data_IF_329598366175
#
_entry.id   IF_329598366175
#
_cell.length_a   1.000
_cell.length_b   1.000
_cell.length_c   1.000
_cell.angle_alpha   90.00
_cell.angle_beta   90.00
_cell.angle_gamma   90.00
#
_symmetry.space_group_name_H-M   'P 1'
#
loop_
_entity.id
_entity.type
_entity.pdbx_description
1 polymer ?
#
# COMPACT_ATOMS: atom_id res chain seq x y z
N UNK A 1 -11.23 -63.70 -21.93
CA UNK A 1 -11.85 -62.73 -20.96
C UNK A 1 -11.10 -61.48 -21.86
N UNK A 2 -11.55 -60.93 -23.14
CA UNK A 2 -10.97 -59.56 -24.20
C UNK A 2 -11.13 -58.68 -23.40
N UNK A 3 -10.01 -58.23 -22.67
CA UNK A 3 -10.07 -56.90 -22.57
C UNK A 3 -9.93 -55.96 -23.85
N UNK A 4 -10.86 -54.96 -23.62
CA UNK A 4 -11.34 -54.16 -24.78
C UNK A 4 -10.60 -53.27 -24.43
N UNK A 5 -9.55 -53.09 -25.40
CA UNK A 5 -8.50 -51.85 -26.00
C UNK A 5 -9.82 -50.86 -25.97
N UNK A 6 -10.04 -49.94 -25.41
CA UNK A 6 -10.57 -48.66 -25.51
C UNK A 6 -10.05 -47.98 -26.76
N UNK A 7 -10.24 -48.00 -27.89
CA UNK A 7 -9.89 -47.50 -28.84
C UNK A 7 -9.54 -46.15 -28.98
N UNK A 8 -8.50 -45.33 -29.18
CA UNK A 8 -8.14 -44.09 -28.82
C UNK A 8 -9.19 -42.85 -29.44
N UNK A 9 -9.95 -42.56 -29.04
CA UNK A 9 -10.66 -41.69 -29.31
C UNK A 9 -9.85 -40.73 -30.11
N UNK A 10 -10.57 -40.06 -31.25
CA UNK A 10 -9.52 -38.84 -31.38
C UNK A 10 -9.20 -37.66 -30.13
N UNK A 11 -8.22 -37.09 -30.36
CA UNK A 11 -7.95 -36.24 -29.49
C UNK A 11 -8.70 -35.20 -29.14
N UNK A 12 -9.54 -34.63 -30.27
CA UNK A 12 -10.51 -33.79 -29.76
C UNK A 12 -11.77 -33.95 -29.67
N UNK A 13 -11.68 -35.27 -29.63
CA UNK A 13 -13.22 -35.63 -29.18
C UNK A 13 -12.80 -36.22 -27.59
N UNK A 14 -11.98 -36.44 -26.97
CA UNK A 14 -11.58 -36.38 -25.97
C UNK A 14 -11.35 -34.98 -24.91
N UNK A 15 -10.87 -33.91 -25.67
CA UNK A 15 -10.99 -32.10 -25.14
C UNK A 15 -12.33 -32.09 -25.15
N UNK A 16 -13.46 -32.33 -26.10
CA UNK A 16 -14.50 -31.60 -26.31
C UNK A 16 -15.66 -32.39 -24.76
N UNK A 17 -14.83 -33.68 -24.22
CA UNK A 17 -15.70 -34.33 -23.46
C UNK A 17 -15.25 -34.00 -22.22
N UNK A 18 -14.17 -33.43 -22.17
CA UNK A 18 -13.43 -32.80 -20.74
C UNK A 18 -14.00 -31.29 -20.93
N UNK A 19 -13.90 -30.55 -22.15
CA UNK A 19 -14.65 -29.71 -21.93
C UNK A 19 -16.05 -29.47 -21.29
N UNK A 20 -16.63 -30.47 -21.83
CA UNK A 20 -17.86 -30.45 -21.21
C UNK A 20 -18.28 -30.48 -19.99
N UNK A 21 -17.50 -31.78 -19.67
CA UNK A 21 -17.62 -31.92 -18.04
C UNK A 21 -17.24 -30.74 -17.01
N UNK A 22 -16.00 -30.10 -17.42
CA UNK A 22 -15.71 -28.75 -16.87
C UNK A 22 -16.67 -27.91 -16.94
N UNK A 23 -17.37 -27.79 -17.81
CA UNK A 23 -19.09 -26.46 -17.91
C UNK A 23 -19.75 -26.96 -17.26
N UNK A 24 -20.05 -28.32 -16.76
CA UNK A 24 -21.38 -28.77 -16.32
C UNK A 24 -20.83 -28.05 -14.44
N UNK A 25 -20.24 -28.30 -14.59
CA UNK A 25 -19.82 -27.64 -12.79
C UNK A 25 -20.25 -25.74 -12.74
N UNK A 26 -20.78 -25.87 -11.44
CA UNK A 26 -21.40 -24.02 -11.36
C UNK A 26 -19.71 -23.65 -10.76
N UNK A 27 -19.93 -22.36 -11.77
CA UNK A 27 -18.79 -21.29 -11.48
C UNK A 27 -19.12 -20.69 -11.03
N UNK A 28 -20.15 -20.16 -9.94
CA UNK A 28 -20.75 -19.15 -9.06
C UNK A 28 -19.77 -19.45 -8.19
N UNK A 29 -19.31 -20.49 -7.86
CA UNK A 29 -18.55 -20.79 -6.33
C UNK A 29 -16.98 -20.77 -6.34
N UNK A 30 -16.82 -21.22 -7.69
CA UNK A 30 -15.17 -21.37 -7.86
C UNK A 30 -14.43 -20.23 -8.90
N UNK A 31 -13.28 -19.81 -7.75
CA UNK A 31 -12.97 -18.64 -8.31
C UNK A 31 -10.94 -19.68 -9.55
N UNK A 32 -10.76 -18.43 -10.58
CA UNK A 32 -9.94 -18.77 -11.28
C UNK A 32 -9.50 -20.09 -12.14
N UNK A 33 -10.80 -20.65 -12.32
CA UNK A 33 -11.11 -21.87 -13.26
C UNK A 33 -11.19 -21.54 -14.47
N UNK A 34 -11.03 -21.92 -16.06
CA UNK A 34 -11.04 -21.89 -16.86
C UNK A 34 -12.71 -22.60 -17.22
N UNK A 35 -12.62 -22.37 -18.41
CA UNK A 35 -14.00 -23.30 -18.79
C UNK A 35 -14.04 -24.34 -19.76
N UNK A 36 -12.79 -24.44 -20.29
CA UNK A 36 -12.34 -25.33 -21.55
C UNK A 36 -11.15 -26.13 -21.24
N UNK A 37 -11.09 -27.33 -21.75
CA UNK A 37 -10.12 -28.74 -20.93
C UNK A 37 -8.16 -27.93 -22.28
N UNK A 38 -8.41 -26.72 -21.65
CA UNK A 38 -6.77 -25.86 -22.28
C UNK A 38 -6.03 -25.39 -21.55
N UNK A 39 -4.28 -25.49 -21.78
CA UNK A 39 -3.37 -25.05 -21.47
C UNK A 39 -3.41 -23.86 -20.41
N UNK A 40 -3.52 -23.32 -19.37
CA UNK A 40 -3.69 -22.64 -18.43
C UNK A 40 -2.40 -21.39 -18.59
N UNK A 41 -1.28 -22.09 -19.45
CA UNK A 41 0.00 -21.02 -19.22
C UNK A 41 -0.63 -19.79 -19.94
N UNK A 42 -0.41 -19.01 -19.66
CA UNK A 42 -0.67 -17.31 -20.16
C UNK A 42 -2.34 -16.62 -20.14
N UNK A 43 -2.86 -17.88 -19.40
CA UNK A 43 -4.48 -17.68 -19.33
C UNK A 43 -5.00 -16.11 -17.61
N UNK A 44 -5.01 -15.27 -18.48
CA UNK A 44 -5.74 -14.09 -17.34
C UNK A 44 -6.95 -14.17 -16.85
N UNK A 45 -7.33 -13.98 -15.79
CA UNK A 45 -8.27 -13.95 -15.08
C UNK A 45 -9.49 -13.04 -15.98
N UNK A 46 -10.90 -13.47 -15.55
CA UNK A 46 -12.01 -12.51 -16.57
C UNK A 46 -11.52 -11.14 -15.13
N UNK A 47 -12.15 -10.40 -16.26
CA UNK A 47 -12.27 -9.02 -15.29
C UNK A 47 -13.44 -9.09 -14.16
N UNK A 48 -15.10 -10.52 -14.21
CA UNK A 48 -15.57 -11.00 -13.27
C UNK A 48 -14.99 -11.59 -12.00
N UNK A 49 -13.87 -11.86 -12.25
CA UNK A 49 -12.92 -13.01 -11.35
C UNK A 49 -11.97 -12.29 -10.54
N UNK A 50 -11.72 -10.99 -11.37
CA UNK A 50 -10.60 -9.94 -10.24
C UNK A 50 -12.13 -9.59 -9.54
N UNK A 51 -12.63 -8.66 -10.17
CA UNK A 51 -14.14 -7.87 -9.60
C UNK A 51 -14.09 -9.12 -8.03
N UNK A 52 -14.72 -9.81 -8.40
CA UNK A 52 -15.13 -10.75 -6.81
C UNK A 52 -13.78 -10.81 -5.96
N UNK A 53 -12.62 -11.21 -6.53
CA UNK A 53 -11.56 -11.31 -5.61
C UNK A 53 -11.24 -9.98 -4.70
N UNK A 54 -11.36 -8.50 -5.58
CA UNK A 54 -11.54 -7.16 -4.83
C UNK A 54 -12.18 -7.46 -3.67
N UNK A 55 -13.76 -7.67 -3.83
CA UNK A 55 -14.90 -7.58 -3.31
C UNK A 55 -14.29 -8.40 -2.05
N UNK A 56 -14.35 -9.87 -2.05
CA UNK A 56 -13.71 -10.64 -1.19
C UNK A 56 -12.59 -9.93 -0.12
N UNK A 57 -11.66 -9.00 -0.70
CA UNK A 57 -10.73 -8.31 0.34
C UNK A 57 -11.01 -7.26 0.81
N UNK A 58 -12.03 -6.53 0.20
CA UNK A 58 -12.78 -5.46 1.26
C UNK A 58 -12.82 -5.87 2.74
N UNK A 59 -13.30 -6.47 2.89
CA UNK A 59 -13.29 -7.02 4.62
C UNK A 59 -11.74 -7.36 4.68
N UNK A 60 -10.55 -7.02 5.53
CA UNK A 60 -9.62 -7.15 5.83
C UNK A 60 -9.62 -8.65 6.30
N UNK A 61 -10.69 -8.77 7.35
CA UNK A 61 -10.73 -10.11 8.24
C UNK A 61 -11.35 -11.13 7.03
N UNK A 62 -11.25 -11.17 5.68
CA UNK A 62 -11.27 -12.49 4.62
C UNK A 62 -10.01 -12.61 4.52
N UNK A 63 -8.74 -11.62 4.89
CA UNK A 63 -7.27 -12.39 4.35
C UNK A 63 -6.98 -13.55 5.28
N UNK A 64 -6.72 -15.21 4.83
CA UNK A 64 -6.32 -16.31 5.55
C UNK A 64 -5.15 -16.42 6.72
N UNK A 65 -4.47 -15.38 6.37
CA UNK A 65 -3.46 -14.67 7.83
C UNK A 65 -3.84 -13.59 8.57
N UNK A 66 -5.14 -12.91 8.34
CA UNK A 66 -5.97 -11.82 9.56
C UNK A 66 -5.56 -12.60 10.89
N UNK A 67 -5.35 -11.54 11.65
CA UNK A 67 -4.93 -12.24 12.79
C UNK A 67 -4.33 -12.98 13.50
N UNK A 68 -3.35 -13.72 12.50
CA UNK A 68 -2.33 -14.98 12.51
C UNK A 68 -1.06 -14.20 12.83
N UNK A 69 -0.39 -13.87 13.63
CA UNK A 69 1.48 -13.81 13.73
C UNK A 69 1.88 -15.29 13.58
N UNK A 70 3.32 -14.79 12.98
CA UNK A 70 4.24 -15.89 12.69
C UNK A 70 5.08 -16.10 14.21
N UNK A 71 5.51 -17.12 14.69
CA UNK A 71 6.39 -17.33 15.51
C UNK A 71 7.76 -16.72 15.48
N UNK A 72 8.58 -16.41 16.31
CA UNK A 72 9.87 -15.75 16.23
C UNK A 72 10.94 -16.69 15.14
N UNK A 73 11.14 -18.17 15.35
CA UNK A 73 11.89 -18.75 14.55
C UNK A 73 11.90 -18.55 12.61
N UNK A 74 10.14 -18.40 13.05
CA UNK A 74 9.50 -18.24 11.47
C UNK A 74 10.42 -17.36 10.88
N UNK A 75 9.76 -16.16 12.20
CA UNK A 75 10.05 -14.51 11.40
C UNK A 75 11.97 -14.96 10.93
N UNK A 76 13.10 -15.48 11.75
CA UNK A 76 14.17 -15.38 11.70
C UNK A 76 14.45 -16.31 10.42
N UNK A 77 13.27 -17.01 10.15
CA UNK A 77 13.69 -18.10 8.38
C UNK A 77 13.68 -16.80 7.21
N UNK A 78 12.80 -15.96 7.53
CA UNK A 78 12.13 -15.39 6.51
C UNK A 78 13.17 -13.78 6.77
N UNK A 79 13.36 -13.56 8.01
CA UNK A 79 14.40 -12.38 8.02
C UNK A 79 15.61 -12.38 6.62
N UNK A 80 16.01 -11.07 5.87
CA UNK A 80 17.34 -10.96 5.20
C UNK A 80 17.71 -10.05 6.20
N UNK A 81 18.15 -9.56 7.20
CA UNK A 81 19.18 -9.29 7.62
C UNK A 81 20.11 -8.70 6.79
N UNK A 82 21.02 -7.53 7.35
CA UNK A 82 22.81 -7.27 6.81
C UNK A 82 23.10 -7.58 5.46
N UNK A 83 24.09 -8.07 4.53
CA UNK A 83 24.45 -8.26 3.33
C UNK A 83 23.04 -9.03 2.81
N UNK A 84 22.16 -10.00 3.25
CA UNK A 84 21.31 -10.39 2.81
C UNK A 84 20.40 -9.46 2.22
N UNK A 85 20.05 -8.58 2.70
CA UNK A 85 19.16 -7.71 2.61
C UNK A 85 19.26 -6.96 0.87
N UNK A 86 18.55 -6.98 -0.30
CA UNK A 86 18.88 -6.68 -1.01
C UNK A 86 19.07 -4.94 -1.48
N UNK A 87 18.83 -3.79 -0.33
CA UNK A 87 18.90 -3.18 -0.36
C UNK A 87 20.33 -2.26 0.60
N UNK A 88 21.53 -3.48 0.98
CA UNK A 88 22.18 -3.37 1.97
C UNK A 88 23.46 -2.80 1.04
N UNK A 89 24.12 -1.68 1.59
CA UNK A 89 25.33 -1.15 0.85
C UNK A 89 24.42 0.09 -0.05
N UNK A 90 23.72 0.16 -0.31
CA UNK A 90 22.57 1.26 -1.24
C UNK A 90 22.49 1.92 -0.59
N UNK A 91 22.61 3.47 -1.66
CA UNK A 91 22.14 4.80 -1.30
C UNK A 91 20.61 5.23 -1.78
N UNK A 92 19.95 5.84 -1.13
CA UNK A 92 18.83 6.47 -2.01
C UNK A 92 19.43 7.85 -2.31
N UNK A 93 18.49 7.58 -4.21
CA UNK A 93 19.01 9.48 -4.69
C UNK A 93 18.29 10.65 -4.01
N UNK A 94 18.92 11.54 -4.61
CA UNK A 94 18.50 12.80 -3.49
C UNK A 94 16.93 13.50 -3.68
N UNK A 95 16.37 12.74 -5.15
CA UNK A 95 15.26 12.90 -5.57
C UNK A 95 13.75 11.95 -4.16
N UNK A 96 14.48 10.48 -4.19
CA UNK A 96 14.09 9.85 -2.90
C UNK A 96 14.00 9.95 -1.82
N UNK A 97 15.54 10.75 -1.66
CA UNK A 97 15.38 11.23 -0.02
C UNK A 97 14.51 12.48 -0.02
N UNK A 98 14.06 13.23 -0.73
CA UNK A 98 13.36 14.65 -0.20
C UNK A 98 11.74 14.39 -0.72
N UNK A 99 11.55 12.78 -1.53
CA UNK A 99 9.79 12.70 -1.31
C UNK A 99 9.93 12.30 0.24
N UNK A 100 10.92 11.15 0.83
CA UNK A 100 10.43 10.82 1.66
C UNK A 100 10.65 11.92 3.10
N UNK A 101 11.35 12.68 2.83
CA UNK A 101 11.16 13.93 3.82
C UNK A 101 9.61 14.33 3.52
N UNK A 102 9.18 14.59 2.62
CA UNK A 102 7.54 15.27 2.23
C UNK A 102 6.91 14.55 3.18
N UNK A 103 6.85 12.93 2.94
CA UNK A 103 6.17 11.95 3.41
C UNK A 103 6.15 11.85 4.85
N UNK A 104 7.34 12.38 5.70
CA UNK A 104 7.98 12.43 6.85
C UNK A 104 7.14 13.60 7.65
N UNK A 105 6.54 14.74 7.16
CA UNK A 105 6.11 15.88 7.72
C UNK A 105 4.96 15.68 8.09
N UNK A 106 5.16 16.37 9.24
CA UNK A 106 4.00 16.14 10.24
C UNK A 106 2.86 16.44 9.82
N UNK A 107 2.82 17.97 8.84
CA UNK A 107 2.07 18.86 8.38
C UNK A 107 2.28 18.67 6.75
N UNK A 108 1.56 17.93 6.04
CA UNK A 108 1.44 17.86 4.53
C UNK A 108 1.21 18.82 3.53
N UNK A 109 0.91 19.68 4.25
CA UNK A 109 -0.01 21.30 3.70
C UNK A 109 1.18 22.27 4.11
N UNK A 110 2.20 22.00 5.21
CA UNK A 110 3.31 22.96 5.71
C UNK A 110 2.42 23.62 6.61
N UNK A 111 3.03 24.49 7.03
CA UNK A 111 2.89 25.65 8.56
C UNK A 111 2.96 27.02 8.01
N UNK A 112 2.04 27.67 7.93
CA UNK A 112 1.82 29.23 8.04
C UNK A 112 1.93 30.05 8.92
N UNK A 113 2.56 31.44 9.04
CA UNK A 113 2.84 32.09 9.87
C UNK A 113 1.41 33.24 9.15
N UNK A 114 0.44 33.52 10.43
CA UNK A 114 -0.66 34.71 10.68
C UNK A 114 -0.85 36.02 10.98
N UNK A 115 -1.47 36.49 10.47
CA UNK A 115 -1.47 37.78 11.35
C UNK A 115 -2.66 37.61 12.68
N UNK A 116 -2.73 38.54 13.43
CA UNK A 116 -3.34 38.40 14.60
C UNK A 116 -4.85 38.49 14.13
N UNK A 117 -5.64 38.85 13.43
CA UNK A 117 -6.33 38.60 12.50
C UNK A 117 -6.41 37.55 11.65
N UNK A 118 -5.99 36.15 11.71
CA UNK A 118 -5.59 34.94 11.08
C UNK A 118 -5.69 34.93 9.63
N UNK A 119 -5.31 35.65 9.35
CA UNK A 119 -5.08 35.69 7.85
C UNK A 119 -3.82 35.43 7.30
N UNK A 120 -3.20 34.60 6.60
CA UNK A 120 -2.62 33.80 6.01
C UNK A 120 -1.18 34.67 5.72
N UNK A 121 -0.21 35.07 5.94
CA UNK A 121 0.58 36.46 5.80
C UNK A 121 2.05 35.40 4.62
N UNK A 122 2.41 33.96 5.25
CA UNK A 122 3.40 33.39 4.31
C UNK A 122 3.13 31.84 4.65
N UNK A 123 3.38 30.79 3.36
CA UNK A 123 3.48 29.31 3.74
C UNK A 123 4.75 29.11 3.90
N UNK A 124 5.30 27.46 4.51
CA UNK A 124 6.38 27.06 4.60
C UNK A 124 6.18 25.87 4.71
N UNK A 125 7.15 24.51 3.87
CA UNK A 125 7.05 23.41 3.83
C UNK A 125 6.91 22.83 5.01
N UNK A 126 7.83 23.15 5.78
CA UNK A 126 8.06 22.43 7.39
C UNK A 126 8.46 23.33 8.16
N UNK A 127 8.52 22.99 9.59
CA UNK A 127 8.87 24.15 10.79
C UNK A 127 10.08 25.07 10.68
N UNK A 128 10.98 24.33 10.08
CA UNK A 128 12.63 24.51 9.82
C UNK A 128 12.92 25.54 8.79
N UNK A 129 12.16 25.51 8.04
CA UNK A 129 12.04 26.76 6.65
C UNK A 129 11.68 27.67 7.65
N UNK A 130 10.25 27.49 8.35
CA UNK A 130 9.74 28.64 9.09
C UNK A 130 10.43 29.10 10.00
N UNK A 131 11.22 28.74 10.87
CA UNK A 131 12.12 28.80 11.94
C UNK A 131 13.67 29.72 11.26
N UNK A 132 13.80 29.27 10.57
CA UNK A 132 15.03 29.64 9.42
C UNK A 132 14.76 31.21 8.88
N UNK A 133 13.66 31.24 8.93
CA UNK A 133 13.23 32.56 8.09
C UNK A 133 13.13 33.84 8.91
N UNK A 134 12.57 33.59 10.21
CA UNK A 134 12.62 34.14 11.19
C UNK A 134 13.65 34.46 12.35
N UNK A 135 14.92 33.22 12.14
CA UNK A 135 16.05 33.00 12.60
C UNK A 135 15.60 32.95 14.06
N UNK A 136 14.73 32.01 14.19
CA UNK A 136 14.40 31.31 15.30
C UNK A 136 14.74 29.63 15.60
N UNK A 137 14.52 29.12 16.38
CA UNK A 137 15.02 27.78 16.65
C UNK A 137 13.05 26.82 16.35
N UNK A 138 13.49 25.72 15.32
CA UNK A 138 12.25 25.00 15.40
C UNK A 138 11.63 25.01 16.59
N UNK A 139 12.45 24.09 17.33
CA UNK A 139 11.42 23.74 18.78
C UNK A 139 10.86 25.28 19.24
N UNK A 140 11.02 26.46 18.99
CA UNK A 140 10.28 27.60 19.30
C UNK A 140 9.23 27.64 18.65
N UNK A 141 9.43 27.85 17.42
CA UNK A 141 7.52 27.28 16.33
C UNK A 141 7.11 25.78 16.95
N UNK A 142 7.33 25.18 17.02
CA UNK A 142 6.36 23.86 17.59
C UNK A 142 6.53 24.49 18.67
N UNK A 143 6.97 25.28 19.82
CA UNK A 143 6.53 25.07 21.33
C UNK A 143 5.46 26.72 21.07
N UNK A 144 5.20 26.87 20.18
CA UNK A 144 4.44 28.39 20.20
C UNK A 144 2.82 27.34 20.37
N UNK A 145 3.18 26.40 18.47
CA UNK A 145 2.22 25.59 18.41
C UNK A 145 1.63 24.28 19.57
N UNK A 146 2.45 23.88 20.73
CA UNK A 146 2.66 22.65 20.77
C UNK A 146 2.48 22.49 22.79
N UNK A 147 2.67 23.29 23.21
CA UNK A 147 3.37 23.60 24.89
C UNK A 147 2.97 24.69 25.34
N UNK A 148 2.79 25.94 24.84
CA UNK A 148 1.52 26.92 25.65
C UNK A 148 0.07 26.48 24.92
N UNK A 149 -0.86 26.47 25.10
CA UNK A 149 -2.33 25.64 25.07
C UNK A 149 -2.34 27.60 25.19
N UNK A 150 -2.89 27.86 24.24
CA UNK A 150 -3.49 29.49 23.84
C UNK A 150 -2.90 30.17 22.80
N UNK A 151 -3.05 29.91 21.49
CA UNK A 151 -2.58 31.13 20.57
C UNK A 151 -1.80 31.85 20.61
N UNK A 152 -0.46 31.72 21.18
CA UNK A 152 0.39 32.78 21.57
C UNK A 152 0.83 33.38 20.65
N UNK A 153 0.84 34.20 20.33
CA UNK A 153 1.10 35.70 19.11
C UNK A 153 3.22 35.60 19.74
N UNK A 154 3.53 34.82 18.94
CA UNK A 154 4.83 35.18 18.57
C UNK A 154 5.38 36.67 18.63
N UNK A 155 6.23 37.30 19.66
CA UNK A 155 6.46 38.71 19.91
C UNK A 155 5.31 39.70 19.67
N UNK A 156 4.08 39.03 19.76
CA UNK A 156 2.86 40.32 19.66
C UNK A 156 2.62 40.34 18.51
N UNK A 157 3.29 39.85 17.17
CA UNK A 157 3.11 40.05 16.06
C UNK A 157 2.00 38.83 15.23
N UNK A 158 2.95 37.47 15.33
CA UNK A 158 2.27 36.45 14.49
C UNK A 158 2.48 35.59 15.41
N UNK A 159 0.89 34.73 14.48
CA UNK A 159 0.33 33.21 14.91
C UNK A 159 1.20 32.17 14.08
N UNK A 160 1.43 31.24 14.38
CA UNK A 160 2.11 29.96 13.79
C UNK A 160 0.96 29.02 13.74
N UNK A 161 0.71 28.40 12.62
CA UNK A 161 -0.54 27.16 12.70
C UNK A 161 -0.53 26.57 11.49
N UNK A 162 -0.68 25.13 11.06
CA UNK A 162 -0.62 24.42 10.16
C UNK A 162 -1.55 24.75 9.20
N UNK A 163 -1.36 24.31 7.90
CA UNK A 163 -2.00 24.95 6.81
C UNK A 163 -2.82 23.33 7.12
N UNK A 164 -4.32 23.28 6.82
CA UNK A 164 -5.28 22.12 7.01
C UNK A 164 -5.56 22.00 5.22
#
# INVERSE_FOLDING_TARGET
MNISQSKILDHDALTELETNYIQAFDYSTLYNMKRIATSMLGYKHTDEAIQKMIERFQDKSNHPMFGKTHSEEVLKLISKPGSLNPMFGKTHSDKTKELMARKKNKYINGVGIYDLNGNLIKKFNNNVELGNYLSISKVTVVASHKYLNNNLIYNNLYIFKPIQ
#
